data_IF_286556126807
#
_entry.id   IF_286556126807
#
_cell.length_a   1.000
_cell.length_b   1.000
_cell.length_c   1.000
_cell.angle_alpha   90.00
_cell.angle_beta   90.00
_cell.angle_gamma   90.00
#
_symmetry.space_group_name_H-M   'P 1'
#
loop_
_entity.id
_entity.type
_entity.pdbx_description
1 polymer ?
#
# COMPACT_ATOMS: atom_id res chain seq x y z
N UNK A 1 16.40 24.47 -11.70
CA UNK A 1 15.09 24.43 -10.49
C UNK A 1 14.14 25.30 -10.55
N UNK A 2 12.57 25.03 -10.34
CA UNK A 2 11.69 25.38 -10.39
C UNK A 2 11.27 26.48 -9.12
N UNK A 3 11.30 27.83 -9.60
CA UNK A 3 11.22 28.86 -8.33
C UNK A 3 9.80 29.52 -7.91
N UNK A 4 8.83 29.32 -6.77
CA UNK A 4 7.66 30.32 -6.82
C UNK A 4 7.98 31.61 -6.07
N UNK A 5 7.19 32.76 -7.08
CA UNK A 5 7.55 34.09 -6.32
C UNK A 5 6.01 34.17 -6.02
N UNK A 6 6.08 34.46 -4.40
CA UNK A 6 4.68 34.48 -4.06
C UNK A 6 4.47 36.10 -3.87
N UNK A 7 3.45 36.56 -4.05
CA UNK A 7 2.99 37.89 -3.48
C UNK A 7 1.52 37.86 -2.37
N UNK A 8 1.85 37.85 -1.22
CA UNK A 8 0.76 38.28 -0.31
C UNK A 8 -0.24 39.42 -0.19
N UNK A 9 -0.81 39.71 0.68
CA UNK A 9 -1.30 40.88 1.00
C UNK A 9 -2.64 41.26 0.50
N UNK A 10 -3.31 40.00 0.33
CA UNK A 10 -4.70 40.54 -0.37
C UNK A 10 -5.57 38.74 0.56
N UNK A 11 -6.55 38.54 1.12
CA UNK A 11 -7.63 37.70 1.73
C UNK A 11 -7.88 37.07 0.12
N UNK A 12 -8.20 35.13 0.79
CA UNK A 12 -7.88 34.38 -0.16
C UNK A 12 -9.74 34.36 0.49
N UNK A 13 -10.38 33.77 -0.83
CA UNK A 13 -12.06 33.68 -0.82
C UNK A 13 -12.10 32.68 -1.81
N UNK A 14 -12.46 31.26 -1.61
CA UNK A 14 -13.07 31.02 -2.40
C UNK A 14 -13.31 29.12 -1.98
N UNK A 15 -14.13 28.14 -2.70
CA UNK A 15 -14.16 26.80 -2.46
C UNK A 15 -13.17 25.63 -3.03
N UNK A 16 -12.64 24.58 -2.37
CA UNK A 16 -11.34 24.12 -3.11
C UNK A 16 -12.06 22.64 -2.63
N UNK A 17 -12.06 22.13 -3.66
CA UNK A 17 -12.29 20.66 -3.94
C UNK A 17 -11.10 19.94 -3.28
N UNK A 18 -11.54 18.92 -2.11
CA UNK A 18 -10.26 18.23 -1.90
C UNK A 18 -10.14 16.71 -2.41
N UNK A 19 -8.58 16.24 -3.39
CA UNK A 19 -8.90 15.45 -3.97
C UNK A 19 -8.39 14.42 -2.99
N UNK A 20 -8.10 13.15 -3.82
CA UNK A 20 -7.66 11.80 -3.26
C UNK A 20 -6.70 11.40 -2.11
N UNK A 21 -6.94 11.15 -1.15
CA UNK A 21 -5.30 11.01 -0.17
C UNK A 21 -4.73 10.24 -0.79
N UNK A 22 -3.19 10.71 -1.23
CA UNK A 22 -2.46 10.47 -1.63
C UNK A 22 -2.01 8.63 -0.78
N UNK A 23 -1.78 9.33 0.54
CA UNK A 23 -1.01 7.84 1.66
C UNK A 23 -2.12 6.35 1.65
N UNK A 24 -3.09 6.48 1.25
CA UNK A 24 -4.19 5.68 0.88
C UNK A 24 -4.22 5.10 -0.68
N UNK A 25 -4.17 5.95 -1.89
CA UNK A 25 -3.77 5.67 -3.08
C UNK A 25 -2.35 5.02 -3.08
N UNK A 26 -1.47 5.47 -2.31
CA UNK A 26 -0.07 4.18 -2.69
C UNK A 26 -0.26 3.13 -1.83
N UNK A 27 -1.46 2.71 -1.18
CA UNK A 27 -1.23 1.76 -0.60
C UNK A 27 -2.40 0.51 -1.29
N UNK A 28 -3.35 1.30 -1.84
CA UNK A 28 -4.67 0.63 -1.76
C UNK A 28 -4.15 0.57 -3.56
N UNK A 29 -3.38 0.93 -4.21
CA UNK A 29 -3.10 0.54 -5.95
C UNK A 29 -2.50 -0.85 -5.96
N UNK A 30 -1.28 -1.00 -4.71
CA UNK A 30 -0.68 -1.94 -4.51
C UNK A 30 -1.48 -3.21 -4.20
N UNK A 31 -2.11 -3.07 -3.42
CA UNK A 31 -3.61 -4.14 -2.63
C UNK A 31 -4.24 -4.79 -4.14
N UNK A 32 -4.44 -3.86 -5.42
CA UNK A 32 -5.05 -4.79 -6.39
C UNK A 32 -4.45 -5.99 -6.54
N UNK A 33 -3.07 -5.85 -6.58
CA UNK A 33 -1.87 -7.61 -6.68
C UNK A 33 -2.72 -8.60 -5.81
N UNK A 34 -3.74 -8.10 -4.81
CA UNK A 34 -4.23 -9.55 -3.86
C UNK A 34 -5.69 -9.84 -4.59
N UNK A 35 -6.18 -9.23 -5.39
CA UNK A 35 -7.32 -9.33 -5.79
C UNK A 35 -7.47 -10.17 -7.01
N UNK A 36 -8.54 -11.11 -7.28
CA UNK A 36 -8.65 -11.66 -8.64
C UNK A 36 -10.10 -10.74 -9.53
N UNK A 37 -9.85 -10.33 -10.62
CA UNK A 37 -10.28 -9.90 -11.39
C UNK A 37 -10.19 -8.65 -11.07
N UNK A 38 -11.10 -7.69 -11.66
CA UNK A 38 -10.96 -5.67 -12.04
C UNK A 38 -11.40 -4.98 -10.75
N UNK A 39 -10.05 -4.01 -9.86
CA UNK A 39 -10.35 -3.20 -9.21
C UNK A 39 -10.44 -1.88 -10.27
N UNK A 40 -12.01 -1.68 -9.74
CA UNK A 40 -12.14 -0.11 -10.11
C UNK A 40 -11.68 0.99 -8.86
N UNK A 41 -10.72 1.92 -9.03
CA UNK A 41 -10.13 2.33 -7.98
C UNK A 41 -10.56 3.92 -8.61
N UNK A 42 -11.62 4.85 -7.91
CA UNK A 42 -12.05 6.25 -8.13
C UNK A 42 -11.62 7.18 -6.92
N UNK A 43 -11.24 8.47 -7.15
CA UNK A 43 -10.90 9.23 -6.73
C UNK A 43 -9.23 9.35 -6.31
N UNK A 44 -8.61 8.94 -7.41
CA UNK A 44 -7.15 8.69 -7.67
C UNK A 44 -6.34 10.34 -7.23
N UNK A 45 -5.82 10.52 -6.50
CA UNK A 45 -4.83 11.87 -6.51
C UNK A 45 -3.90 11.95 -8.22
N UNK A 46 -4.17 13.26 -8.67
CA UNK A 46 -3.67 13.90 -9.77
C UNK A 46 -1.86 13.47 -9.59
N UNK A 47 -0.98 12.60 -9.08
CA UNK A 47 0.59 12.97 -8.62
C UNK A 47 1.21 11.89 -8.98
N UNK A 48 2.74 12.24 -8.69
CA UNK A 48 3.75 11.05 -9.79
C UNK A 48 3.68 10.22 -8.54
N UNK A 49 3.70 9.91 -7.90
CA UNK A 49 3.49 8.30 -6.89
C UNK A 49 2.65 7.47 -7.62
N UNK A 50 1.77 7.86 -7.78
CA UNK A 50 -0.14 7.56 -8.33
C UNK A 50 0.43 6.54 -9.83
N UNK A 51 1.27 7.80 -10.53
CA UNK A 51 1.62 7.18 -11.74
C UNK A 51 3.06 6.19 -11.84
N UNK A 52 4.08 6.15 -11.00
CA UNK A 52 4.98 5.45 -10.79
C UNK A 52 4.58 4.41 -10.40
N UNK A 53 3.68 3.91 -9.42
CA UNK A 53 3.11 2.54 -9.10
C UNK A 53 2.23 1.78 -9.98
N UNK A 54 1.58 2.59 -10.87
CA UNK A 54 0.39 1.90 -11.85
C UNK A 54 1.58 1.23 -12.87
N UNK A 55 2.67 2.61 -13.36
CA UNK A 55 3.60 2.01 -14.11
C UNK A 55 4.37 0.50 -13.61
N UNK A 56 4.91 0.16 -12.38
CA UNK A 56 5.43 -0.61 -11.63
C UNK A 56 4.22 -2.04 -11.65
N UNK A 57 3.10 -1.99 -11.49
CA UNK A 57 2.23 -3.05 -12.12
C UNK A 57 1.65 -3.26 -13.28
N UNK A 58 2.17 -2.32 -14.18
CA UNK A 58 2.00 -2.77 -15.74
C UNK A 58 3.39 -3.43 -16.27
N UNK A 59 4.72 -3.22 -15.30
CA UNK A 59 5.43 -3.84 -15.60
C UNK A 59 5.81 -5.31 -15.21
N UNK A 60 4.92 -5.64 -14.14
CA UNK A 60 4.37 -6.66 -13.25
C UNK A 60 3.69 -7.52 -14.16
N UNK A 61 2.84 -6.94 -15.10
CA UNK A 61 1.98 -7.59 -15.94
C UNK A 61 0.62 -7.23 -15.46
N UNK A 62 0.03 -6.42 -15.24
CA UNK A 62 -1.25 -5.76 -14.83
C UNK A 62 -1.64 -5.17 -15.91
N UNK A 63 -3.19 -5.35 -16.08
CA UNK A 63 -4.02 -4.71 -17.40
C UNK A 63 -4.34 -3.69 -16.64
N UNK A 64 -3.64 -2.05 -17.19
CA UNK A 64 -4.43 -0.68 -16.56
C UNK A 64 -4.72 0.17 -17.44
N UNK A 65 -6.23 0.58 -17.19
CA UNK A 65 -7.40 1.02 -17.89
C UNK A 65 -7.49 2.08 -17.30
N UNK A 66 -6.86 3.07 -17.88
CA UNK A 66 -7.34 5.05 -17.19
C UNK A 66 -8.50 5.02 -17.84
N UNK A 67 -9.24 5.28 -16.74
CA UNK A 67 -11.38 5.25 -16.94
C UNK A 67 -11.39 6.98 -17.39
N UNK A 68 -11.23 7.86 -16.27
CA UNK A 68 -11.01 8.90 -16.25
C UNK A 68 -9.49 9.81 -15.93
N UNK A 69 -9.41 10.87 -15.78
CA UNK A 69 -8.51 11.43 -14.66
C UNK A 69 -8.34 10.80 -13.16
N UNK A 70 -9.44 10.76 -12.59
CA UNK A 70 -9.06 10.62 -11.23
C UNK A 70 -9.75 8.66 -11.04
N UNK A 71 -9.62 7.94 -12.21
CA UNK A 71 -10.63 6.63 -11.89
C UNK A 71 -9.22 5.59 -13.01
N UNK A 72 -9.52 4.57 -12.44
CA UNK A 72 -8.86 3.57 -12.90
C UNK A 72 -9.24 2.14 -12.86
N UNK A 73 -9.64 1.60 -13.43
CA UNK A 73 -9.32 -0.03 -13.90
C UNK A 73 -7.87 -0.89 -13.94
N UNK A 74 -7.77 -1.47 -12.84
CA UNK A 74 -6.67 -2.63 -12.56
C UNK A 74 -6.69 -4.25 -12.61
N UNK A 75 -6.44 -4.95 -13.44
CA UNK A 75 -6.43 -6.10 -13.27
C UNK A 75 -5.31 -6.85 -13.19
N UNK A 76 -5.09 -7.55 -11.92
CA UNK A 76 -3.89 -8.23 -11.78
C UNK A 76 -3.96 -9.94 -11.87
N UNK A 77 -4.88 -10.43 -12.61
CA UNK A 77 -5.11 -11.78 -12.96
C UNK A 77 -4.08 -12.49 -13.36
N UNK A 78 -3.21 -11.12 -14.29
CA UNK A 78 -2.10 -12.44 -15.27
C UNK A 78 -1.06 -11.80 -14.88
N UNK A 79 -0.73 -11.25 -13.54
CA UNK A 79 0.71 -11.27 -13.49
C UNK A 79 1.84 -11.86 -13.25
N UNK A 80 3.02 -11.92 -14.58
CA UNK A 80 3.72 -12.63 -14.98
C UNK A 80 5.08 -12.80 -14.19
N UNK A 81 5.37 -11.20 -13.94
CA UNK A 81 6.91 -10.62 -13.20
C UNK A 81 6.72 -10.63 -12.11
N UNK A 82 7.38 -10.86 -11.33
CA UNK A 82 7.08 -10.83 -9.56
C UNK A 82 8.38 -9.72 -8.75
N UNK A 83 9.24 -9.60 -9.79
CA UNK A 83 10.74 -8.88 -9.52
C UNK A 83 10.20 -7.40 -10.11
N UNK A 84 10.38 -6.55 -9.07
CA UNK A 84 9.39 -5.11 -9.32
C UNK A 84 10.90 -4.62 -9.78
N UNK A 85 10.60 -3.65 -11.50
CA UNK A 85 11.87 -2.46 -11.27
C UNK A 85 12.24 -1.65 -10.86
N UNK A 86 13.69 -1.61 -11.01
CA UNK A 86 14.52 -1.02 -9.89
C UNK A 86 14.48 0.07 -9.82
N UNK A 87 14.87 0.39 -11.27
CA UNK A 87 14.40 2.49 -11.85
C UNK A 87 13.20 2.94 -11.04
N UNK A 88 12.12 2.26 -11.87
CA UNK A 88 11.02 2.88 -11.02
C UNK A 88 11.00 2.69 -9.66
N UNK A 89 10.94 1.44 -8.53
CA UNK A 89 11.22 1.32 -7.58
C UNK A 89 11.90 1.99 -6.64
N UNK A 90 13.05 2.89 -6.83
CA UNK A 90 14.15 3.70 -5.95
C UNK A 90 13.56 4.83 -6.19
N UNK A 91 12.11 5.57 -7.33
CA UNK A 91 12.07 6.78 -7.19
C UNK A 91 11.09 7.09 -6.10
N UNK A 92 10.60 6.13 -5.32
CA UNK A 92 8.86 6.15 -5.05
C UNK A 92 9.33 5.52 -3.44
N UNK A 93 9.24 5.95 -2.40
CA UNK A 93 9.17 5.76 -1.16
C UNK A 93 7.86 4.62 -0.89
N UNK A 94 6.44 4.63 -1.38
CA UNK A 94 5.58 3.49 -1.29
C UNK A 94 5.91 2.71 -1.98
N UNK A 95 6.91 1.87 -3.04
CA UNK A 95 7.32 0.80 -3.50
C UNK A 95 7.27 -0.37 -2.37
N UNK A 96 7.38 0.02 -1.00
CA UNK A 96 7.80 -1.08 0.22
C UNK A 96 6.42 -1.51 0.13
N UNK A 97 5.08 -0.99 -0.21
CA UNK A 97 3.96 -2.27 -0.25
C UNK A 97 4.04 -3.36 -1.03
N UNK A 98 4.60 -3.31 -2.42
CA UNK A 98 4.52 -4.46 -3.17
C UNK A 98 5.29 -5.58 -2.08
N UNK A 99 6.21 -4.97 -1.71
CA UNK A 99 6.96 -6.32 -0.48
C UNK A 99 5.48 -7.25 0.09
N UNK A 100 4.54 -6.72 0.80
CA UNK A 100 3.37 -7.00 1.55
C UNK A 100 2.27 -7.47 0.67
N UNK A 101 2.31 -6.97 -0.17
CA UNK A 101 1.27 -7.43 -1.99
C UNK A 101 1.34 -8.60 -2.42
N UNK A 102 3.05 -8.57 -2.76
CA UNK A 102 3.63 -10.00 -3.46
C UNK A 102 3.79 -10.95 -2.56
N UNK A 103 3.88 -11.06 -1.67
CA UNK A 103 4.51 -11.84 -0.02
C UNK A 103 3.36 -12.48 0.19
N UNK A 104 1.84 -11.59 0.44
CA UNK A 104 0.72 -12.32 0.30
C UNK A 104 -0.17 -12.95 -0.52
N UNK A 105 -0.02 -12.30 -1.73
CA UNK A 105 -0.42 -13.18 -2.95
C UNK A 105 0.76 -14.64 -3.45
N UNK A 106 1.68 -14.53 -3.63
CA UNK A 106 2.48 -15.15 -4.08
C UNK A 106 3.25 -16.23 -3.34
N UNK A 107 3.83 -15.80 -2.14
CA UNK A 107 5.16 -16.24 -1.10
C UNK A 107 5.95 -16.04 -1.43
N UNK A 108 6.05 -15.14 -2.52
CA UNK A 108 7.28 -14.41 -2.95
C UNK A 108 7.43 -13.38 -3.22
N UNK A 109 8.77 -12.44 -2.56
CA UNK A 109 9.13 -10.97 -3.03
C UNK A 109 10.33 -10.46 -3.21
N UNK A 110 10.90 -9.48 -4.23
CA UNK A 110 11.90 -9.06 -4.64
C UNK A 110 11.02 -7.87 -4.67
N UNK A 111 11.71 -6.77 -3.95
CA UNK A 111 11.89 -5.12 -4.12
C UNK A 111 13.23 -4.84 -4.19
N UNK A 112 13.39 -3.45 -4.63
CA UNK A 112 14.11 -2.32 -4.29
C UNK A 112 13.79 -1.67 -3.27
N UNK A 113 15.08 -1.84 -2.10
CA UNK A 113 14.58 -0.60 -1.14
C UNK A 113 14.64 0.45 -1.30
N UNK A 114 13.38 0.78 -0.57
CA UNK A 114 12.81 2.56 -1.06
C UNK A 114 13.71 3.60 -1.23
N UNK A 115 13.49 4.30 -1.94
CA UNK A 115 14.29 5.82 -2.74
C UNK A 115 13.17 6.75 -1.87
N UNK A 116 13.60 8.27 -2.69
CA UNK A 116 12.48 9.22 -2.91
C UNK A 116 12.32 9.73 -1.98
N UNK A 117 12.77 9.62 -0.68
CA UNK A 117 12.80 11.23 -0.13
C UNK A 117 13.78 11.16 1.39
N UNK A 118 14.62 12.21 0.93
CA UNK A 118 15.41 13.01 1.56
C UNK A 118 14.96 13.16 3.60
N UNK A 119 14.49 12.61 3.75
CA UNK A 119 13.55 13.00 5.55
C UNK A 119 14.46 12.09 6.12
N UNK A 120 15.38 11.93 6.04
CA UNK A 120 16.63 11.18 6.69
C UNK A 120 16.11 9.35 7.08
N UNK A 121 16.69 8.55 7.87
CA UNK A 121 16.84 7.08 7.55
C UNK A 121 15.28 6.47 8.72
N UNK A 122 14.31 5.79 7.35
CA UNK A 122 13.41 5.38 8.35
C UNK A 122 13.11 4.27 8.03
N UNK A 123 13.81 2.90 8.97
CA UNK A 123 14.33 1.65 9.26
C UNK A 123 13.16 0.84 8.47
N UNK A 124 12.97 -0.52 8.04
CA UNK A 124 11.89 -1.53 7.67
C UNK A 124 11.84 -2.25 8.46
N UNK A 125 12.69 -2.49 9.84
CA UNK A 125 12.94 -3.39 10.50
C UNK A 125 11.09 -3.93 10.85
N UNK A 126 10.45 -2.92 11.50
CA UNK A 126 9.10 -3.20 12.03
C UNK A 126 8.15 -3.96 10.82
N UNK A 127 8.37 -4.07 9.66
CA UNK A 127 8.09 -4.51 8.33
C UNK A 127 8.46 -6.08 8.26
N UNK A 128 9.55 -6.05 8.65
CA UNK A 128 10.80 -7.20 8.15
C UNK A 128 10.30 -8.29 9.49
N UNK A 129 9.99 -7.35 10.85
CA UNK A 129 9.87 -7.65 12.17
C UNK A 129 8.15 -8.79 11.63
N UNK A 130 7.42 -8.11 11.57
CA UNK A 130 6.06 -8.43 10.88
C UNK A 130 5.82 -9.63 9.47
N UNK A 131 6.64 -9.79 8.79
CA UNK A 131 6.66 -10.71 7.77
C UNK A 131 7.39 -12.13 8.73
N UNK A 132 8.36 -12.03 9.52
CA UNK A 132 8.76 -13.08 10.16
C UNK A 132 8.14 -13.72 10.68
N UNK A 133 7.14 -12.98 11.97
CA UNK A 133 6.09 -13.09 12.78
C UNK A 133 5.40 -14.30 11.59
N UNK A 134 4.80 -13.95 10.40
CA UNK A 134 4.15 -14.47 9.68
C UNK A 134 4.59 -15.90 9.19
N UNK A 135 5.91 -15.98 9.37
CA UNK A 135 6.78 -17.46 8.64
C UNK A 135 7.57 -17.35 7.37
N UNK A 136 7.61 -15.83 7.02
CA UNK A 136 8.45 -15.51 6.13
C UNK A 136 10.08 -14.92 6.41
N UNK A 137 10.58 -16.22 5.37
CA UNK A 137 12.11 -15.66 5.52
C UNK A 137 12.66 -14.16 4.51
N UNK A 138 13.05 -13.41 5.27
CA UNK A 138 13.35 -11.96 4.40
C UNK A 138 14.67 -11.73 4.90
N UNK A 139 15.41 -11.08 3.61
CA UNK A 139 16.82 -11.05 3.75
C UNK A 139 16.88 -9.52 3.17
N UNK A 140 17.85 -8.51 3.28
CA UNK A 140 18.20 -7.47 2.88
C UNK A 140 19.58 -7.41 2.16
N UNK A 141 19.45 -8.11 0.90
CA UNK A 141 20.65 -7.86 0.12
C UNK A 141 20.82 -7.56 -1.14
N UNK A 142 22.33 -6.36 -1.38
CA UNK A 142 22.08 -5.79 -2.63
C UNK A 142 21.11 -4.80 -3.05
N UNK A 143 20.97 -4.08 -1.82
CA UNK A 143 19.91 -2.76 -2.04
C UNK A 143 18.37 -3.52 -2.56
N UNK A 144 18.14 -5.04 -2.09
CA UNK A 144 17.19 -5.57 -2.32
C UNK A 144 16.32 -6.46 -1.46
N UNK A 145 15.12 -5.84 -0.56
CA UNK A 145 14.18 -6.54 0.05
C UNK A 145 13.77 -8.06 -0.29
N UNK A 146 14.67 -9.24 -0.29
CA UNK A 146 14.27 -10.40 -0.92
C UNK A 146 13.38 -11.27 0.65
N UNK A 147 12.05 -11.20 0.05
CA UNK A 147 11.22 -12.30 1.58
C UNK A 147 10.47 -13.38 0.28
N UNK A 148 10.43 -14.63 1.36
CA UNK A 148 9.81 -15.73 0.67
C UNK A 148 8.88 -16.58 1.76
N UNK A 149 8.44 -17.27 1.67
CA UNK A 149 7.72 -18.43 2.78
C UNK A 149 7.73 -19.50 1.99
N UNK A 150 7.97 -20.91 2.66
CA UNK A 150 8.38 -22.37 3.00
C UNK A 150 6.88 -22.27 2.53
N UNK A 151 6.65 -23.04 1.58
CA UNK A 151 4.97 -23.84 1.44
C UNK A 151 4.29 -22.64 0.20
N UNK A 152 5.02 -21.58 0.49
CA UNK A 152 4.08 -20.70 -0.53
C UNK A 152 3.07 -19.45 -0.23
N UNK A 153 2.78 -19.85 1.19
CA UNK A 153 1.76 -19.00 1.90
C UNK A 153 2.05 -18.58 3.28
N UNK A 154 2.08 -17.32 3.95
CA UNK A 154 2.22 -16.80 5.12
C UNK A 154 1.39 -17.64 5.99
N UNK A 155 1.57 -18.04 7.58
CA UNK A 155 0.80 -18.48 8.27
C UNK A 155 0.19 -16.74 9.10
N UNK A 156 -1.05 -16.60 9.68
CA UNK A 156 -1.63 -15.73 10.81
C UNK A 156 -0.25 -15.66 11.62
N UNK A 157 -0.04 -14.59 12.60
CA UNK A 157 0.45 -14.24 13.58
C UNK A 157 0.57 -12.93 13.93
N UNK A 158 0.75 -12.89 15.85
CA UNK A 158 0.44 -12.08 16.49
C UNK A 158 1.74 -11.19 16.69
N UNK A 159 1.76 -10.17 16.38
CA UNK A 159 2.52 -9.17 16.07
C UNK A 159 2.70 -8.09 16.77
N UNK A 160 3.50 -7.39 17.71
CA UNK A 160 3.67 -6.17 18.21
C UNK A 160 4.62 -5.35 17.79
N UNK A 161 3.99 -3.85 17.13
CA UNK A 161 4.86 -3.17 16.90
C UNK A 161 5.50 -2.83 17.95
N UNK A 162 7.56 -2.24 18.12
CA UNK A 162 7.49 -1.48 18.92
C UNK A 162 7.34 -0.14 18.93
N UNK A 163 7.45 0.51 17.72
CA UNK A 163 6.63 2.04 17.51
C UNK A 163 5.63 1.73 16.55
N UNK A 164 5.09 2.61 16.37
CA UNK A 164 3.52 2.70 15.60
C UNK A 164 4.44 3.36 14.36
N UNK A 165 3.93 2.71 13.82
CA UNK A 165 4.69 2.78 12.25
C UNK A 165 3.30 2.34 11.32
N UNK A 166 2.93 3.66 10.61
CA UNK A 166 1.53 3.46 9.61
C UNK A 166 2.04 2.30 8.34
N UNK A 167 3.26 2.74 7.83
CA UNK A 167 3.97 1.48 6.57
C UNK A 167 4.41 0.37 7.25
N UNK A 168 4.53 -0.21 8.68
CA UNK A 168 4.57 -1.26 8.81
C UNK A 168 2.92 -2.26 9.25
N UNK A 169 1.85 -1.46 9.29
CA UNK A 169 0.94 -1.41 9.97
C UNK A 169 0.17 -1.88 8.64
N UNK A 170 0.30 -1.30 7.15
CA UNK A 170 -0.01 -1.76 5.94
C UNK A 170 0.42 -2.19 5.79
N UNK A 171 1.68 -2.13 5.05
CA UNK A 171 2.31 -3.58 4.67
C UNK A 171 1.80 -5.17 5.40
N UNK A 172 1.95 -5.12 6.55
CA UNK A 172 1.85 -6.30 7.35
C UNK A 172 -0.08 -6.64 6.86
N UNK A 173 -0.74 -5.90 6.70
CA UNK A 173 -2.57 -5.96 6.58
C UNK A 173 -2.41 -6.47 5.25
N UNK A 174 -1.44 -6.11 4.37
CA UNK A 174 -1.80 -6.91 2.70
C UNK A 174 -1.49 -8.07 2.40
N UNK A 175 -0.40 -8.36 3.69
CA UNK A 175 0.32 -9.88 3.40
C UNK A 175 -0.46 -10.56 4.75
N UNK A 176 -1.31 -9.73 5.57
CA UNK A 176 -2.06 -10.86 6.04
C UNK A 176 -3.49 -11.59 5.34
N UNK A 177 -3.89 -10.65 4.68
CA UNK A 177 -5.06 -10.63 4.02
C UNK A 177 -5.62 -12.09 3.14
N UNK A 178 -4.25 -12.55 2.67
CA UNK A 178 -4.52 -14.17 2.36
C UNK A 178 -3.44 -15.53 2.89
N UNK A 179 -2.99 -14.79 4.28
CA UNK A 179 -2.72 -15.75 5.08
C UNK A 179 -3.58 -16.81 5.76
N UNK A 180 -3.09 -17.90 5.99
CA UNK A 180 -3.66 -18.80 6.46
C UNK A 180 -3.85 -18.70 8.58
N UNK A 181 -4.78 -18.50 8.89
CA UNK A 181 -5.13 -18.26 10.01
C UNK A 181 -5.63 -17.10 10.36
N UNK A 182 -5.31 -16.32 11.62
CA UNK A 182 -5.28 -15.08 12.08
C UNK A 182 -3.74 -14.35 12.20
N UNK A 183 -4.01 -12.73 11.41
CA UNK A 183 -3.47 -12.09 12.34
C UNK A 183 -3.67 -10.65 12.92
N UNK A 184 -2.98 -10.92 13.95
CA UNK A 184 -3.46 -9.64 15.16
C UNK A 184 -1.85 -8.75 14.83
N UNK A 185 -1.97 -7.47 14.93
CA UNK A 185 -1.65 -6.41 14.75
C UNK A 185 -1.60 -5.25 16.32
N UNK A 186 -0.27 -5.75 17.06
CA UNK A 186 -0.36 -5.11 18.19
C UNK A 186 0.14 -3.29 18.35
N UNK A 187 -0.41 -2.41 18.52
CA UNK A 187 0.60 -0.71 18.63
C UNK A 187 0.45 -0.74 16.99
N UNK A 188 -0.88 -0.80 16.94
CA UNK A 188 -1.19 -0.28 15.10
C UNK A 188 -1.12 1.32 14.93
N UNK A 189 -0.32 1.59 13.97
CA UNK A 189 -1.02 2.97 13.75
C UNK A 189 -2.72 3.14 13.18
N UNK A 190 -3.01 4.68 13.30
CA UNK A 190 -4.65 4.70 13.57
C UNK A 190 -5.15 5.60 12.08
N UNK A 191 -4.49 6.43 11.74
CA UNK A 191 -4.86 6.95 10.59
C UNK A 191 -5.29 6.88 9.61
N UNK A 192 -6.31 7.94 9.15
CA UNK A 192 -7.32 7.60 8.30
C UNK A 192 -7.03 6.12 7.22
N UNK A 193 -6.07 6.90 6.60
CA UNK A 193 -5.74 6.06 4.73
C UNK A 193 -5.79 4.31 5.73
N UNK A 194 -4.96 4.20 6.76
CA UNK A 194 -5.44 2.51 7.24
C UNK A 194 -6.64 2.27 7.40
N UNK A 195 -7.49 2.94 7.74
CA UNK A 195 -9.56 2.74 7.77
C UNK A 195 -9.64 2.56 6.39
N UNK A 196 -8.91 2.97 5.56
CA UNK A 196 -9.16 3.46 3.97
C UNK A 196 -8.88 1.96 3.24
N UNK A 197 -7.63 1.75 3.18
CA UNK A 197 -7.30 0.34 3.10
C UNK A 197 -7.75 -0.72 3.26
N UNK A 198 -8.50 -0.99 4.78
CA UNK A 198 -8.72 -2.14 5.85
C UNK A 198 -10.37 -1.77 4.82
N UNK A 199 -10.63 -1.03 4.49
CA UNK A 199 -12.41 -0.58 4.33
C UNK A 199 -12.00 -1.30 2.37
N UNK A 200 -11.08 -0.78 1.71
CA UNK A 200 -10.72 -1.64 0.36
C UNK A 200 -10.68 -2.93 0.65
N UNK A 201 -9.83 -3.28 1.41
CA UNK A 201 -9.89 -4.58 1.24
C UNK A 201 -11.20 -5.90 2.22
N UNK A 202 -11.84 -5.33 2.81
CA UNK A 202 -12.70 -5.81 3.05
C UNK A 202 -14.14 -5.34 2.36
N UNK A 203 -14.30 -4.32 0.98
CA UNK A 203 -15.00 -4.40 0.30
C UNK A 203 -14.92 -5.55 -1.21
N UNK A 204 -13.43 -5.61 -0.99
CA UNK A 204 -12.96 -7.04 -2.04
C UNK A 204 -13.12 -8.50 -1.34
N UNK A 205 -13.53 -8.72 0.04
CA UNK A 205 -13.91 -9.63 0.63
C UNK A 205 -12.91 -9.71 1.50
N UNK A 206 -12.06 -9.11 1.85
CA UNK A 206 -11.49 -9.26 3.07
C UNK A 206 -12.18 -9.53 4.46
N UNK A 207 -11.26 -9.61 5.45
CA UNK A 207 -11.64 -9.79 7.34
C UNK A 207 -11.01 -9.11 8.19
N UNK A 208 -10.93 -7.98 7.84
CA UNK A 208 -10.60 -7.02 8.94
C UNK A 208 -11.55 -6.36 9.70
N UNK A 209 -10.78 -6.42 11.08
CA UNK A 209 -11.69 -5.68 12.17
C UNK A 209 -10.52 -4.65 13.10
N UNK A 210 -10.70 -3.48 13.84
CA UNK A 210 -10.38 -2.93 14.19
C UNK A 210 -9.22 -1.92 13.83
N UNK A 211 -9.45 -1.79 12.54
CA UNK A 211 -8.49 -0.56 12.03
C UNK A 211 -9.02 0.88 12.58
N UNK A 212 -7.91 1.77 12.55
CA UNK A 212 -8.14 2.60 13.43
C UNK A 212 -8.41 2.86 14.97
N UNK A 213 -8.16 1.92 15.35
CA UNK A 213 -7.80 1.40 16.90
C UNK A 213 -6.21 0.95 17.06
N UNK A 214 -5.86 0.70 17.96
CA UNK A 214 -4.36 0.31 18.49
C UNK A 214 -3.62 -1.09 18.59
N UNK A 215 -5.03 -2.15 18.11
CA UNK A 215 -5.22 -3.66 17.52
C UNK A 215 -5.94 -3.71 16.43
N UNK A 216 -5.20 -4.14 15.08
CA UNK A 216 -5.91 -4.81 13.72
C UNK A 216 -5.81 -6.00 14.36
N UNK A 217 -7.24 -6.96 13.51
CA UNK A 217 -7.21 -8.45 13.30
C UNK A 217 -7.76 -8.41 11.78
N UNK A 218 -7.11 -9.56 11.88
CA UNK A 218 -7.38 -10.11 10.20
C UNK A 218 -7.06 -11.39 10.19
N UNK A 219 -8.88 -12.28 9.94
CA UNK A 219 -9.25 -13.31 9.41
C UNK A 219 -8.37 -13.67 7.59
N UNK A 220 -7.42 -14.22 7.84
CA UNK A 220 -6.85 -14.46 5.74
C UNK A 220 -8.16 -15.40 5.67
N UNK A 221 -8.28 -14.87 4.27
CA UNK A 221 -9.44 -15.50 3.37
C UNK A 221 -9.10 -16.24 2.03
N UNK A 222 -9.42 -17.04 1.44
CA UNK A 222 -8.86 -17.49 0.15
C UNK A 222 -8.70 -17.07 -0.66
N UNK A 223 -9.50 -16.31 -1.30
CA UNK A 223 -9.52 -15.26 -2.54
C UNK A 223 -9.94 -13.96 -2.02
N UNK A 224 -9.37 -12.54 -2.68
CA UNK A 224 -10.21 -11.27 -2.85
C UNK A 224 -11.00 -11.59 -4.06
N UNK A 225 -12.10 -10.93 -4.32
CA UNK A 225 -12.96 -10.08 -6.05
C UNK A 225 -12.43 -9.10 -6.16
N UNK A 226 -12.90 -8.43 -7.37
CA UNK A 226 -12.84 -7.66 -7.89
C UNK A 226 -14.08 -6.69 -7.73
N UNK A 227 -13.90 -5.21 -7.46
CA UNK A 227 -15.09 -4.28 -7.10
C UNK A 227 -14.23 -2.90 -7.78
N UNK A 228 -15.67 -2.25 -7.04
CA UNK A 228 -15.24 -0.65 -7.42
C UNK A 228 -15.00 -0.01 -6.00
N UNK A 229 -14.30 0.85 -5.69
CA UNK A 229 -13.65 1.25 -4.57
C UNK A 229 -13.19 2.94 -4.46
N UNK A 230 -13.65 4.10 -3.82
CA UNK A 230 -13.38 4.79 -4.14
C UNK A 230 -12.71 5.92 -3.00
N UNK A 231 -11.14 6.12 -3.05
CA UNK A 231 -10.45 6.61 -2.37
C UNK A 231 -11.35 8.06 -1.67
N UNK A 232 -11.22 7.98 0.22
CA UNK A 232 -10.95 8.67 0.65
C UNK A 232 -10.54 10.31 0.39
N UNK A 233 -11.35 11.57 0.50
CA UNK A 233 -10.14 12.97 0.15
C UNK A 233 -9.48 12.69 1.57
N UNK A 234 -8.01 14.02 1.12
CA UNK A 234 -6.83 13.97 1.46
C UNK A 234 -6.93 14.66 2.60
N UNK A 235 -7.05 14.24 4.09
CA UNK A 235 -7.02 14.97 5.34
C UNK A 235 -5.41 16.07 5.40
N UNK A 236 -4.44 15.86 4.66
CA UNK A 236 -3.04 16.51 4.52
C UNK A 236 -3.37 17.50 3.88
N UNK A 237 -4.06 17.33 2.62
CA UNK A 237 -4.20 18.23 1.77
C UNK A 237 -5.34 19.82 2.42
N UNK A 238 -6.35 19.18 2.93
CA UNK A 238 -7.38 19.29 3.88
C UNK A 238 -6.07 20.97 4.54
N UNK A 239 -5.93 19.83 5.64
CA UNK A 239 -5.15 20.94 6.88
C UNK A 239 -3.99 21.95 6.19
N UNK A 240 -3.83 21.74 5.32
CA UNK A 240 -2.57 22.55 4.74
C UNK A 240 -3.51 23.89 3.97
N UNK A 241 -4.57 23.73 3.22
CA UNK A 241 -5.25 24.79 2.83
C UNK A 241 -6.06 25.69 4.42
N UNK A 242 -6.46 25.06 4.89
CA UNK A 242 -6.50 25.84 6.89
C UNK A 242 -5.81 26.89 7.51
#
# INVERSE_FOLDING_TARGET
>A
MTKYHIQGGKPLSGTITISGAKNAAVAIIPAALLVDGVCRIENIPQISDVTLILQILQELGADVRTINRTTVDIDCSHIRNRQVPYELARRIRASYYLVGALLGRFGWAEVPLPGGCDLGGRPIDQHIKGFVSMGADVDVRNGLICAKVAGGRLAGGQIYLDMVSVGATMNIMLAGVLADGMTIIENAAKEPHIVDLANFLNSMGANIMGAGTDVIKIRGVKQLRGGAYSIIPDQIEAGTYM
#
